data_IF_677741640651
#
_entry.id   IF_677741640651
#
_cell.length_a   1.000
_cell.length_b   1.000
_cell.length_c   1.000
_cell.angle_alpha   90.00
_cell.angle_beta   90.00
_cell.angle_gamma   90.00
#
_symmetry.space_group_name_H-M   'P 1'
#
loop_
_entity.id
_entity.type
_entity.pdbx_description
1 polymer ?
#
# COMPACT_ATOMS: atom_id res chain seq x y z
N UNK A 1 7.62 -20.23 -14.48
CA UNK A 1 6.96 -19.18 -12.80
C UNK A 1 5.26 -19.27 -13.13
N UNK A 2 5.06 -19.76 -11.73
CA UNK A 2 3.82 -19.57 -12.07
C UNK A 2 3.22 -18.52 -12.17
N UNK A 3 1.66 -18.20 -12.35
CA UNK A 3 0.90 -17.26 -12.13
C UNK A 3 0.41 -16.37 -11.01
N UNK A 4 0.75 -17.40 -10.03
CA UNK A 4 0.70 -16.88 -8.62
C UNK A 4 1.64 -16.19 -8.38
N UNK A 5 2.97 -17.08 -8.95
CA UNK A 5 4.49 -16.06 -8.53
C UNK A 5 4.56 -15.01 -9.52
N UNK A 6 4.23 -15.10 -10.39
CA UNK A 6 4.39 -13.65 -11.29
C UNK A 6 3.70 -12.30 -10.42
N UNK A 7 2.32 -12.43 -9.94
CA UNK A 7 1.38 -11.48 -9.31
C UNK A 7 2.06 -11.34 -8.07
N UNK A 8 2.37 -12.08 -7.19
CA UNK A 8 3.00 -11.74 -6.39
C UNK A 8 4.25 -10.90 -6.23
N UNK A 9 5.01 -10.96 -7.10
CA UNK A 9 6.15 -10.19 -7.85
C UNK A 9 5.29 -8.96 -7.84
N UNK A 10 4.28 -8.78 -9.13
CA UNK A 10 3.66 -7.87 -9.92
C UNK A 10 3.46 -7.05 -8.64
N UNK A 11 2.66 -7.56 -7.53
CA UNK A 11 1.98 -6.44 -6.27
C UNK A 11 3.30 -6.16 -5.50
N UNK A 12 4.51 -6.79 -5.46
CA UNK A 12 5.42 -6.23 -4.49
C UNK A 12 5.17 -6.43 -3.49
N UNK A 13 5.73 -4.88 -2.47
CA UNK A 13 5.63 -4.58 -1.12
C UNK A 13 4.20 -4.66 -0.70
N UNK A 14 3.09 -4.10 -1.38
CA UNK A 14 1.96 -3.94 -1.67
C UNK A 14 0.80 -4.32 -0.63
N UNK A 15 0.44 -4.22 0.39
CA UNK A 15 -0.93 -4.87 0.99
C UNK A 15 -1.78 -3.88 1.54
N UNK A 16 -2.90 -4.10 1.80
CA UNK A 16 -4.15 -3.34 1.88
C UNK A 16 -4.07 -2.34 2.88
N UNK A 17 -4.21 -1.02 3.13
CA UNK A 17 -4.18 0.37 4.26
C UNK A 17 -2.43 0.25 4.13
N UNK A 18 -1.67 -0.26 3.22
CA UNK A 18 -0.25 0.69 3.39
C UNK A 18 -0.21 1.60 2.56
N UNK A 19 1.08 2.83 2.95
CA UNK A 19 1.11 3.73 2.26
C UNK A 19 2.58 3.65 1.47
N UNK A 20 1.95 4.24 0.19
CA UNK A 20 3.72 3.99 -0.88
C UNK A 20 3.43 5.33 -1.35
N UNK A 21 4.86 5.22 -2.08
CA UNK A 21 5.09 6.30 -3.14
C UNK A 21 5.35 5.93 -4.64
N UNK A 22 4.65 6.33 -5.32
CA UNK A 22 5.02 6.15 -6.82
C UNK A 22 5.99 7.25 -7.43
N UNK A 23 7.30 6.48 -7.82
CA UNK A 23 8.18 7.02 -8.73
C UNK A 23 8.26 7.96 -9.60
N UNK A 24 6.96 6.98 -10.63
CA UNK A 24 7.40 7.79 -11.91
C UNK A 24 5.70 8.95 -11.59
N UNK A 25 4.73 8.97 -10.82
CA UNK A 25 4.10 10.04 -10.69
C UNK A 25 5.04 11.28 -9.44
N UNK A 26 5.66 10.62 -8.79
CA UNK A 26 6.10 11.46 -7.54
C UNK A 26 5.02 11.51 -6.60
N UNK A 27 3.44 11.10 -6.29
CA UNK A 27 2.63 10.92 -5.61
C UNK A 27 2.61 9.62 -4.50
N UNK A 28 2.04 10.72 -3.18
CA UNK A 28 2.07 9.02 -2.13
C UNK A 28 0.66 8.83 -2.10
N UNK A 29 0.10 7.16 -2.45
CA UNK A 29 -0.88 7.08 -2.16
C UNK A 29 -1.35 5.65 -1.32
N UNK A 30 -2.35 5.51 -0.94
CA UNK A 30 -2.97 4.41 -0.03
C UNK A 30 -3.44 2.99 -0.91
N UNK A 31 -3.17 2.02 -0.34
CA UNK A 31 -3.96 0.71 -0.98
C UNK A 31 -5.03 0.44 -0.38
N UNK A 32 -6.03 0.50 -0.60
CA UNK A 32 -7.54 0.42 -0.43
C UNK A 32 -7.92 -1.40 -0.44
N UNK A 33 -7.74 -1.82 -1.61
CA UNK A 33 -7.76 -2.83 -2.10
C UNK A 33 -7.12 -3.50 -3.05
N UNK A 34 -6.89 -4.84 -3.16
CA UNK A 34 -6.16 -5.93 -4.22
C UNK A 34 -6.88 -6.86 -3.90
N UNK A 35 -6.92 -7.35 -5.49
CA UNK A 35 -7.26 -8.51 -6.53
C UNK A 35 -6.83 -9.08 -6.75
N UNK A 36 -6.45 -10.15 -7.07
CA UNK A 36 -6.21 -11.81 -7.23
C UNK A 36 -6.96 -13.13 -8.02
N UNK A 37 -6.57 -13.44 -9.22
CA UNK A 37 -7.20 -14.13 -10.06
C UNK A 37 -8.28 -13.63 -10.77
N UNK A 38 -9.03 -14.45 -11.09
CA UNK A 38 -10.01 -14.18 -12.80
C UNK A 38 -11.06 -13.51 -12.02
N UNK A 39 -12.03 -12.14 -12.40
CA UNK A 39 -13.08 -11.38 -12.11
C UNK A 39 -12.86 -10.30 -11.25
N UNK A 40 -11.37 -9.65 -11.27
CA UNK A 40 -11.32 -8.74 -10.35
C UNK A 40 -11.77 -7.30 -11.94
N UNK A 41 -11.33 -6.43 -10.91
CA UNK A 41 -11.95 -5.03 -11.27
C UNK A 41 -11.58 -5.01 -13.36
N UNK A 42 -10.23 -5.63 -13.40
CA UNK A 42 -9.77 -5.58 -14.83
C UNK A 42 -9.69 -6.72 -15.24
N UNK A 43 -10.80 -7.06 -16.92
CA UNK A 43 -11.53 -8.10 -17.06
C UNK A 43 -10.23 -8.75 -17.65
N UNK A 44 -8.75 -8.59 -18.18
CA UNK A 44 -7.98 -8.94 -18.78
C UNK A 44 -6.09 -8.87 -18.04
N UNK A 45 -6.38 -9.06 -16.78
CA UNK A 45 -5.55 -8.56 -15.59
C UNK A 45 -5.58 -9.67 -14.59
N UNK A 46 -4.78 -10.74 -13.85
CA UNK A 46 -4.96 -11.61 -12.88
C UNK A 46 -4.92 -10.72 -11.89
N UNK A 47 -4.86 -9.32 -11.84
CA UNK A 47 -4.57 -8.61 -10.46
C UNK A 47 -4.95 -7.25 -10.63
N UNK A 48 -5.48 -6.24 -9.85
CA UNK A 48 -5.76 -5.23 -9.40
C UNK A 48 -5.48 -4.71 -8.06
N UNK A 49 -5.25 -3.20 -8.43
CA UNK A 49 -4.92 -2.58 -6.97
C UNK A 49 -5.99 -1.54 -6.59
N UNK A 50 -7.02 -1.43 -5.88
CA UNK A 50 -7.65 -0.10 -5.83
C UNK A 50 -6.45 1.34 -4.80
N UNK A 51 -6.15 2.22 -5.30
CA UNK A 51 -5.47 3.30 -4.53
C UNK A 51 -6.29 4.74 -4.28
N UNK A 52 -5.89 4.93 -3.04
CA UNK A 52 -6.43 6.36 -2.89
C UNK A 52 -5.29 7.60 -3.31
N UNK A 53 -5.08 8.76 -4.39
CA UNK A 53 -3.94 9.68 -4.04
C UNK A 53 -4.06 10.32 -2.51
N UNK A 54 -2.90 10.01 -1.87
CA UNK A 54 -2.85 11.13 -0.65
C UNK A 54 -2.35 12.53 -0.99
N UNK A 55 -1.63 13.00 -2.28
CA UNK A 55 -1.00 14.15 -2.24
C UNK A 55 -1.21 14.48 -3.86
N UNK A 56 -0.40 15.26 -4.05
CA UNK A 56 -0.45 15.40 -5.64
C UNK A 56 -1.16 16.60 -5.83
N UNK A 57 -1.77 16.42 -6.96
CA UNK A 57 -2.64 17.42 -8.35
C UNK A 57 -4.33 16.77 -7.73
N UNK A 58 -4.73 15.41 -7.59
CA UNK A 58 -6.07 15.44 -7.40
C UNK A 58 -5.68 14.65 -5.86
N UNK A 59 -5.62 15.21 -5.08
CA UNK A 59 -5.31 14.13 -3.54
C UNK A 59 -7.21 13.37 -2.94
N UNK A 60 -7.29 12.55 -2.78
CA UNK A 60 -8.71 11.92 -2.60
C UNK A 60 -8.93 11.31 -4.00
N UNK A 61 -8.41 11.17 -5.02
CA UNK A 61 -9.00 10.64 -6.07
C UNK A 61 -8.76 8.75 -6.06
N UNK A 62 -9.35 8.13 -5.99
CA UNK A 62 -9.39 6.62 -6.26
C UNK A 62 -9.52 6.08 -7.61
N UNK A 63 -8.29 5.26 -7.99
CA UNK A 63 -7.77 4.92 -9.00
C UNK A 63 -7.52 2.84 -8.84
N UNK A 64 -8.20 2.66 -10.07
CA UNK A 64 -8.12 0.74 -9.92
C UNK A 64 -6.70 0.94 -11.53
N UNK A 65 -5.55 0.33 -10.77
CA UNK A 65 -4.59 -0.39 -11.76
C UNK A 65 -4.14 -1.98 -11.99
N UNK A 66 -3.48 -2.39 -12.40
CA UNK A 66 -2.64 -3.55 -12.40
C UNK A 66 -0.87 -3.48 -12.56
N UNK A 67 -0.78 -1.73 -12.36
CA UNK A 67 0.41 -1.72 -12.54
C UNK A 67 2.25 -2.47 -11.46
N UNK A 68 2.97 -2.93 -12.24
CA UNK A 68 4.01 -3.71 -11.37
C UNK A 68 4.30 -2.43 -10.47
N UNK A 69 5.07 -3.50 -9.00
CA UNK A 69 5.96 -2.63 -9.06
C UNK A 69 7.35 -2.54 -9.25
N UNK A 70 7.51 -1.14 -8.91
CA UNK A 70 9.02 -0.92 -9.53
C UNK A 70 9.69 -0.60 -8.35
N UNK A 71 10.62 -1.71 -7.94
CA UNK A 71 11.88 -1.16 -6.76
C UNK A 71 12.67 -0.19 -6.96
N UNK A 72 12.88 0.10 -8.05
CA UNK A 72 13.84 0.90 -8.41
C UNK A 72 13.39 2.55 -8.28
N UNK A 73 12.18 2.68 -8.31
CA UNK A 73 11.26 4.01 -8.58
C UNK A 73 10.23 3.98 -7.33
N UNK A 74 9.72 2.92 -7.06
CA UNK A 74 8.65 3.02 -6.28
C UNK A 74 9.45 3.06 -4.52
N UNK A 75 8.57 3.62 -3.23
CA UNK A 75 8.89 3.12 -2.06
C UNK A 75 7.88 2.84 -1.46
N UNK A 76 8.07 2.05 0.18
CA UNK A 76 6.80 2.24 0.88
C UNK A 76 7.58 3.15 1.87
N UNK A 77 6.31 3.50 2.63
CA UNK A 77 6.10 5.08 3.39
C UNK A 77 5.43 4.83 4.94
N UNK A 78 5.79 4.46 5.63
CA UNK A 78 5.04 4.52 6.96
C UNK A 78 4.24 5.36 7.47
N UNK A 79 3.23 4.73 7.52
CA UNK A 79 1.74 5.28 7.69
C UNK A 79 2.10 6.42 8.76
N UNK A 80 1.69 7.48 8.10
CA UNK A 80 1.35 8.48 9.38
C UNK A 80 0.85 7.91 10.82
N UNK A 81 -0.34 6.80 10.63
CA UNK A 81 -0.81 6.99 11.94
C UNK A 81 -0.34 5.98 12.66
N UNK A 82 0.70 5.86 12.78
CA UNK A 82 1.22 4.40 13.23
C UNK A 82 2.23 5.51 14.42
N UNK A 83 1.59 6.13 15.18
CA UNK A 83 2.05 6.55 16.27
C UNK A 83 2.54 4.96 17.21
N UNK A 84 4.38 4.65 17.07
CA UNK A 84 4.46 3.86 17.95
C UNK A 84 4.20 3.97 19.39
N UNK A 85 2.82 2.90 19.85
CA UNK A 85 2.59 2.86 21.73
C UNK A 85 4.04 3.34 22.00
N UNK A 86 4.38 4.19 23.04
CA UNK A 86 5.69 4.09 23.76
C UNK A 86 5.53 3.35 24.19
N UNK A 87 7.21 2.28 24.68
CA UNK A 87 7.37 1.30 25.74
C UNK A 87 6.22 1.61 27.09
N UNK A 88 5.41 0.95 27.74
CA UNK A 88 4.94 1.25 28.73
C UNK A 88 5.65 1.28 29.84
N UNK A 89 5.90 2.96 30.31
CA UNK A 89 6.03 3.34 31.35
C UNK A 89 5.32 2.73 32.29
N UNK A 90 6.02 1.60 33.35
CA UNK A 90 5.10 0.93 34.45
C UNK A 90 5.39 2.32 35.58
N UNK A 91 3.96 3.49 35.74
CA UNK A 91 3.89 3.79 37.19
C UNK A 91 5.01 3.22 38.05
N UNK A 92 5.81 4.18 38.45
CA UNK A 92 6.15 4.54 39.84
C UNK A 92 4.81 5.06 40.44
N UNK A 93 4.29 4.30 40.96
CA UNK A 93 3.46 4.39 42.36
C UNK A 93 4.02 4.22 43.45
N UNK A 94 4.56 5.70 44.26
CA UNK A 94 4.55 5.46 45.50
C UNK A 94 3.21 5.03 46.76
N UNK A 95 3.54 4.13 47.35
CA UNK A 95 2.67 3.83 48.34
C UNK A 95 3.63 3.90 49.74
N UNK A 96 2.93 4.64 50.56
CA UNK A 96 3.51 4.85 51.65
C UNK A 96 3.81 3.90 52.71
#
# INVERSE_FOLDING_TARGET
MSAARYVAEAIGPRRVGGVYRCGYRGITYRVEEIHTGPGGPIPWSEWAIVETDLDGPTPGRTRTHCTAWDPGADTERPDPGQRRSPPNERQEGAGA
#
